data_IF_554335287010
#
_entry.id   IF_554335287010
#
_cell.length_a   1.000
_cell.length_b   1.000
_cell.length_c   1.000
_cell.angle_alpha   90.00
_cell.angle_beta   90.00
_cell.angle_gamma   90.00
#
_symmetry.space_group_name_H-M   'P 1'
#
loop_
_entity.id
_entity.type
_entity.pdbx_description
1 polymer ?
#
# COMPACT_ATOMS: atom_id res chain seq x y z
N UNK A 1 -0.20 -57.50 -13.57
CA UNK A 1 -1.61 -57.29 -12.69
C UNK A 1 -1.81 -57.01 -11.03
N UNK A 2 -1.45 -56.00 -11.20
CA UNK A 2 -1.41 -55.32 -9.50
C UNK A 2 -2.56 -54.23 -9.35
N UNK A 3 -3.91 -55.06 -8.53
CA UNK A 3 -4.64 -53.92 -8.68
C UNK A 3 -4.17 -52.79 -7.26
N UNK A 4 -4.03 -51.73 -7.57
CA UNK A 4 -3.62 -50.38 -6.43
C UNK A 4 -5.84 -49.98 -6.64
N UNK A 5 -6.23 -50.12 -5.15
CA UNK A 5 -7.37 -50.02 -4.41
C UNK A 5 -6.95 -48.58 -3.76
N UNK A 6 -7.63 -47.46 -4.66
CA UNK A 6 -7.51 -46.29 -4.18
C UNK A 6 -8.68 -46.43 -2.66
N UNK A 7 -8.06 -46.15 -1.38
CA UNK A 7 -8.52 -45.77 -0.43
C UNK A 7 -8.88 -44.70 -0.57
N UNK A 8 -10.45 -44.14 -0.11
CA UNK A 8 -11.09 -42.95 0.04
C UNK A 8 -11.09 -43.03 1.11
N UNK A 9 -9.86 -41.71 1.95
CA UNK A 9 -10.10 -41.63 3.92
C UNK A 9 -10.99 -40.46 3.82
N UNK A 10 -12.33 -40.89 4.14
CA UNK A 10 -13.36 -40.29 4.73
C UNK A 10 -12.98 -38.81 5.83
N UNK A 11 -12.70 -37.72 5.52
CA UNK A 11 -12.35 -36.75 6.62
C UNK A 11 -13.69 -37.11 7.42
N UNK A 12 -13.47 -37.77 8.72
CA UNK A 12 -14.73 -38.02 9.76
C UNK A 12 -14.27 -36.07 10.39
N UNK A 13 -15.95 -35.53 10.02
CA UNK A 13 -16.05 -33.94 11.02
C UNK A 13 -16.22 -34.98 11.93
N UNK A 14 -15.20 -34.79 13.28
CA UNK A 14 -15.83 -35.29 14.66
C UNK A 14 -16.60 -34.40 15.55
N UNK A 15 -17.75 -35.31 15.22
CA UNK A 15 -18.97 -34.69 16.11
C UNK A 15 -18.19 -34.92 17.77
N UNK A 16 -18.25 -33.83 18.43
CA UNK A 16 -18.55 -33.79 19.81
C UNK A 16 -19.85 -34.47 20.18
N UNK A 17 -19.88 -35.52 20.92
CA UNK A 17 -20.58 -36.48 21.74
C UNK A 17 -20.84 -35.74 22.59
N UNK A 18 -21.78 -34.33 23.27
CA UNK A 18 -21.99 -34.09 24.46
C UNK A 18 -23.23 -34.86 25.21
N UNK A 19 -22.12 -35.69 26.56
CA UNK A 19 -23.29 -36.63 27.41
C UNK A 19 -23.66 -35.76 27.60
N UNK A 20 -25.51 -36.14 27.55
CA UNK A 20 -26.82 -36.01 28.13
C UNK A 20 -25.93 -36.09 30.16
N UNK A 21 -26.49 -34.44 30.70
CA UNK A 21 -26.77 -34.47 32.12
C UNK A 21 -28.13 -34.28 32.11
N UNK A 22 -28.88 -35.00 32.35
CA UNK A 22 -30.29 -34.83 32.67
C UNK A 22 -30.42 -34.55 34.08
N UNK A 23 -31.24 -33.15 33.92
CA UNK A 23 -31.65 -32.23 34.86
C UNK A 23 -32.73 -31.75 35.03
N UNK A 24 -33.84 -31.88 35.24
CA UNK A 24 -35.19 -31.74 34.97
C UNK A 24 -35.12 -30.05 35.48
N UNK A 25 -36.14 -28.78 34.70
CA UNK A 25 -37.03 -27.83 34.47
C UNK A 25 -36.25 -26.65 34.09
N UNK A 26 -36.35 -26.29 33.24
CA UNK A 26 -37.19 -25.14 32.86
C UNK A 26 -37.72 -24.77 31.27
N UNK A 27 -38.89 -24.00 31.26
CA UNK A 27 -39.52 -23.71 29.85
C UNK A 27 -38.31 -22.69 29.59
N UNK A 28 -38.48 -22.57 27.68
CA UNK A 28 -38.19 -21.67 26.82
C UNK A 28 -36.44 -21.45 26.66
N UNK A 29 -35.98 -22.40 26.07
CA UNK A 29 -35.07 -22.42 25.16
C UNK A 29 -34.82 -23.85 24.55
N UNK A 30 -35.33 -23.78 23.42
CA UNK A 30 -35.00 -25.09 22.67
C UNK A 30 -33.57 -24.89 22.08
N UNK A 31 -32.53 -25.76 22.30
CA UNK A 31 -31.02 -25.42 22.07
C UNK A 31 -31.63 -25.75 20.31
N UNK A 32 -31.51 -24.41 19.61
CA UNK A 32 -31.24 -23.61 18.08
C UNK A 32 -31.15 -25.54 17.72
N UNK A 33 -32.29 -26.33 17.03
CA UNK A 33 -31.96 -27.61 16.57
C UNK A 33 -30.48 -27.44 15.37
N UNK A 34 -29.37 -28.38 15.80
CA UNK A 34 -28.17 -27.86 15.08
C UNK A 34 -28.30 -28.14 13.59
N UNK A 35 -29.22 -29.27 13.13
CA UNK A 35 -29.77 -29.42 11.97
C UNK A 35 -30.48 -28.36 11.35
N UNK A 36 -31.13 -27.58 12.15
CA UNK A 36 -32.36 -26.61 11.23
C UNK A 36 -31.59 -25.56 10.81
N UNK A 37 -30.36 -24.63 11.94
CA UNK A 37 -29.28 -23.49 11.49
C UNK A 37 -28.32 -24.13 10.66
N UNK A 38 -28.28 -25.60 10.72
CA UNK A 38 -26.72 -25.96 9.69
C UNK A 38 -27.92 -25.91 8.31
N UNK A 39 -29.23 -26.66 7.85
CA UNK A 39 -29.94 -26.14 6.80
C UNK A 39 -29.90 -25.15 6.54
N UNK A 40 -30.14 -24.17 7.33
CA UNK A 40 -30.18 -22.53 6.42
C UNK A 40 -29.29 -21.77 6.39
N UNK A 41 -28.01 -22.46 6.43
CA UNK A 41 -26.54 -22.01 6.32
C UNK A 41 -26.56 -22.33 5.02
N UNK A 42 -26.48 -23.83 4.72
CA UNK A 42 -26.37 -24.88 3.63
C UNK A 42 -27.40 -24.54 2.23
N UNK A 43 -28.16 -23.90 2.57
CA UNK A 43 -29.26 -23.58 1.43
C UNK A 43 -28.80 -22.50 0.58
N UNK A 44 -27.99 -21.65 1.17
CA UNK A 44 -26.92 -20.68 0.27
C UNK A 44 -25.77 -21.02 -0.41
N UNK A 45 -25.90 -22.19 0.05
CA UNK A 45 -24.12 -23.01 -0.80
C UNK A 45 -24.63 -24.37 -1.66
N UNK A 46 -23.48 -24.48 -2.41
CA UNK A 46 -23.73 -25.73 -3.53
C UNK A 46 -22.24 -25.84 -4.11
N UNK A 47 -21.65 -26.80 -3.91
CA UNK A 47 -20.82 -27.72 -4.72
C UNK A 47 -21.35 -27.49 -6.13
N UNK A 48 -20.49 -27.22 -7.56
CA UNK A 48 -20.46 -27.57 -8.32
C UNK A 48 -18.79 -27.59 -8.73
N UNK A 49 -18.46 -29.46 -9.30
CA UNK A 49 -16.96 -29.61 -9.75
C UNK A 49 -16.16 -29.04 -8.54
N UNK A 50 -15.48 -28.29 -8.78
CA UNK A 50 -14.48 -28.13 -7.26
C UNK A 50 -14.68 -26.79 -7.26
N UNK A 51 -16.19 -26.06 -7.12
CA UNK A 51 -16.40 -24.73 -6.76
C UNK A 51 -17.32 -24.51 -5.58
N UNK A 52 -17.33 -24.14 -4.77
CA UNK A 52 -18.36 -23.43 -3.71
C UNK A 52 -19.13 -22.06 -4.10
N UNK A 53 -20.16 -22.25 -4.48
CA UNK A 53 -20.84 -21.17 -4.72
C UNK A 53 -21.57 -20.70 -3.78
N UNK A 54 -21.92 -18.98 -3.58
CA UNK A 54 -22.70 -19.00 -2.61
C UNK A 54 -23.48 -17.89 -3.55
N UNK A 55 -24.42 -18.57 -2.89
CA UNK A 55 -25.87 -17.54 -4.08
C UNK A 55 -27.15 -17.17 -2.92
N UNK A 56 -26.94 -16.24 -3.28
CA UNK A 56 -28.38 -15.19 -2.23
C UNK A 56 -28.06 -14.66 -1.02
N UNK A 57 -26.59 -15.32 -0.45
CA UNK A 57 -26.29 -15.25 0.60
C UNK A 57 -24.52 -14.44 0.44
N UNK A 58 -24.46 -13.38 1.53
CA UNK A 58 -23.26 -13.03 1.98
C UNK A 58 -22.47 -13.53 2.55
N UNK A 59 -21.13 -13.35 2.70
CA UNK A 59 -19.70 -13.95 3.21
C UNK A 59 -19.26 -12.84 4.30
N UNK A 60 -19.90 -13.22 5.60
CA UNK A 60 -19.36 -12.07 6.44
C UNK A 60 -18.21 -12.67 7.14
N UNK A 61 -17.09 -12.23 7.02
CA UNK A 61 -15.77 -12.61 7.96
C UNK A 61 -15.58 -11.53 9.12
N UNK A 62 -15.77 -11.63 10.46
CA UNK A 62 -15.61 -10.73 11.32
C UNK A 62 -14.16 -11.76 12.43
N UNK A 63 -13.94 -10.59 13.40
CA UNK A 63 -13.14 -11.28 13.96
C UNK A 63 -12.93 -11.36 15.58
N UNK A 64 -14.94 -11.31 16.03
CA UNK A 64 -15.79 -11.29 17.28
C UNK A 64 -15.82 -10.05 18.14
N UNK A 65 -14.44 -9.11 18.17
CA UNK A 65 -14.59 -7.94 18.75
C UNK A 65 -15.97 -7.04 18.87
N UNK A 66 -16.98 -7.21 17.52
CA UNK A 66 -17.43 -5.83 17.55
C UNK A 66 -17.31 -4.70 16.50
N UNK A 67 -16.52 -4.15 15.97
CA UNK A 67 -15.68 -3.62 15.57
C UNK A 67 -14.53 -3.82 14.49
N UNK A 68 -14.61 -3.38 13.47
CA UNK A 68 -13.55 -3.59 12.13
C UNK A 68 -12.69 -2.98 12.36
N UNK A 69 -12.02 -1.21 13.40
CA UNK A 69 -11.36 -0.51 13.41
C UNK A 69 -10.91 -0.57 15.32
N UNK A 70 -10.76 0.84 15.47
CA UNK A 70 -10.32 1.12 16.53
C UNK A 70 -11.69 1.46 17.09
N UNK A 71 -11.53 1.43 18.38
CA UNK A 71 -13.00 1.64 19.02
C UNK A 71 -12.23 1.76 20.29
N UNK A 72 -12.17 3.27 21.01
CA UNK A 72 -12.08 3.92 21.71
C UNK A 72 -10.31 3.51 22.70
N UNK A 73 -9.84 3.77 21.09
CA UNK A 73 -8.13 3.83 21.21
C UNK A 73 -8.06 2.41 21.63
N UNK A 74 -8.36 1.40 21.02
CA UNK A 74 -8.38 -0.35 21.41
C UNK A 74 -7.92 -0.75 20.07
N UNK A 75 -7.38 -1.62 19.62
CA UNK A 75 -6.82 -1.76 18.40
C UNK A 75 -7.71 -3.23 18.12
N UNK A 76 -8.81 -2.63 16.63
CA UNK A 76 -9.47 -4.23 16.61
C UNK A 76 -8.83 -5.70 16.09
N UNK A 77 -7.75 -5.26 16.00
CA UNK A 77 -6.62 -6.22 15.07
C UNK A 77 -6.39 -7.52 16.95
N UNK A 78 -6.57 -8.75 16.03
CA UNK A 78 -6.82 -10.01 17.18
C UNK A 78 -6.32 -11.12 16.22
N UNK A 79 -5.35 -10.82 15.19
CA UNK A 79 -5.08 -11.88 13.98
C UNK A 79 -6.40 -13.04 13.16
N UNK A 80 -7.46 -12.41 13.27
CA UNK A 80 -8.46 -13.47 12.89
C UNK A 80 -9.34 -12.05 12.43
N UNK A 81 -10.39 -13.17 11.25
CA UNK A 81 -11.26 -11.88 10.52
C UNK A 81 -10.72 -12.03 9.19
N UNK A 82 -9.75 -12.49 8.96
CA UNK A 82 -9.14 -11.99 7.45
C UNK A 82 -9.35 -13.10 6.71
N UNK A 83 -9.49 -12.65 5.14
CA UNK A 83 -9.95 -13.33 3.90
C UNK A 83 -8.79 -13.90 3.79
N UNK A 84 -7.93 -15.30 3.40
CA UNK A 84 -6.67 -15.56 3.18
C UNK A 84 -6.61 -16.20 1.58
N UNK A 85 -6.45 -15.96 0.53
CA UNK A 85 -6.51 -16.35 -0.94
C UNK A 85 -4.70 -17.07 -0.75
N UNK A 86 -4.57 -18.32 -0.83
CA UNK A 86 -2.73 -18.99 -0.87
C UNK A 86 -2.42 -19.32 0.30
N UNK A 87 -1.67 -20.07 0.64
CA UNK A 87 -0.87 -20.55 1.48
C UNK A 87 -0.14 -19.48 2.64
N UNK A 88 -0.24 -18.18 2.21
CA UNK A 88 0.21 -17.37 3.40
C UNK A 88 1.69 -17.91 4.03
N UNK A 89 2.76 -18.54 3.23
CA UNK A 89 4.37 -19.07 3.68
C UNK A 89 4.45 -18.11 4.26
N UNK A 90 5.69 -18.48 5.32
CA UNK A 90 6.61 -17.37 5.81
C UNK A 90 7.70 -17.13 4.57
N UNK A 91 7.90 -15.87 5.28
CA UNK A 91 8.84 -15.54 3.79
C UNK A 91 10.19 -16.16 3.17
N UNK A 92 10.51 -16.54 2.44
CA UNK A 92 11.14 -17.69 1.55
C UNK A 92 12.83 -16.94 2.37
N UNK A 93 13.68 -17.43 2.89
CA UNK A 93 15.06 -16.92 3.15
C UNK A 93 15.39 -16.04 3.98
N UNK A 94 14.52 -16.13 4.89
CA UNK A 94 14.41 -15.24 6.15
C UNK A 94 14.66 -15.88 7.20
N UNK A 95 16.01 -15.86 8.64
CA UNK A 95 15.57 -16.44 9.50
C UNK A 95 15.73 -15.56 10.71
N UNK A 96 14.21 -14.78 10.23
CA UNK A 96 13.59 -14.27 10.83
C UNK A 96 13.66 -12.51 10.63
N UNK A 97 13.06 -11.59 10.70
CA UNK A 97 12.08 -11.71 11.78
C UNK A 97 10.65 -12.31 12.02
N UNK A 98 9.84 -13.07 12.85
CA UNK A 98 8.63 -13.44 12.50
C UNK A 98 7.67 -12.24 12.52
N UNK A 99 6.76 -12.57 11.17
CA UNK A 99 5.62 -12.13 10.76
C UNK A 99 4.68 -11.95 11.67
N UNK A 100 4.99 -10.31 11.62
CA UNK A 100 3.46 -10.04 12.52
C UNK A 100 2.11 -10.27 11.58
N UNK A 101 1.38 -10.89 12.29
CA UNK A 101 0.04 -11.33 11.47
C UNK A 101 -1.23 -10.63 12.23
N UNK A 102 -0.97 -9.92 12.91
CA UNK A 102 -1.99 -9.34 14.71
C UNK A 102 -3.38 -9.02 13.71
N UNK A 103 -3.23 -8.39 12.23
CA UNK A 103 -3.97 -7.55 11.48
C UNK A 103 -5.45 -8.60 11.44
N UNK A 104 -6.18 -7.26 11.22
CA UNK A 104 -7.72 -8.52 11.35
C UNK A 104 -8.73 -7.51 10.14
N UNK A 105 -9.39 -8.15 9.45
CA UNK A 105 -10.61 -7.81 8.63
C UNK A 105 -9.77 -6.92 7.12
N UNK A 106 -8.72 -8.23 6.59
CA UNK A 106 -7.80 -7.97 5.81
C UNK A 106 -7.95 -8.75 4.14
N UNK A 107 -7.68 -8.37 3.42
CA UNK A 107 -7.97 -9.31 2.09
C UNK A 107 -6.33 -10.05 1.89
N UNK A 108 -6.07 -10.97 1.81
CA UNK A 108 -4.55 -11.28 1.86
C UNK A 108 -4.38 -12.48 1.01
N UNK A 109 -3.66 -12.02 -0.63
CA UNK A 109 -3.55 -12.97 -1.60
C UNK A 109 -1.83 -13.07 -1.91
N UNK A 110 -1.40 -13.96 -1.96
CA UNK A 110 0.03 -14.24 -2.17
C UNK A 110 0.83 -14.46 -0.84
N UNK A 111 1.93 -14.62 -0.37
CA UNK A 111 3.19 -15.61 0.58
C UNK A 111 3.85 -14.40 1.16
N UNK A 112 4.16 -14.48 2.71
CA UNK A 112 5.48 -13.61 3.23
C UNK A 112 4.89 -12.58 3.32
N UNK A 113 3.45 -12.33 3.72
CA UNK A 113 2.98 -10.80 3.92
C UNK A 113 3.11 -10.71 5.42
N UNK A 114 3.32 -9.63 5.98
CA UNK A 114 3.33 -8.63 7.89
C UNK A 114 2.65 -8.06 7.28
N UNK A 115 1.26 -7.94 8.39
CA UNK A 115 -0.10 -7.16 8.36
C UNK A 115 -0.60 -7.10 10.28
N UNK A 116 -0.23 -5.56 10.78
CA UNK A 116 -0.66 -5.72 11.78
C UNK A 116 -2.01 -4.89 12.22
N UNK A 117 -2.46 -4.60 11.08
CA UNK A 117 -3.79 -3.23 11.01
C UNK A 117 -4.78 -3.92 10.43
N UNK A 118 -5.96 -3.02 10.33
CA UNK A 118 -7.12 -3.47 9.77
C UNK A 118 -7.47 -3.09 8.33
N UNK A 119 -8.46 -3.41 7.83
CA UNK A 119 -9.42 -3.09 6.72
C UNK A 119 -7.72 -2.79 5.22
N UNK A 120 -7.35 -3.95 4.78
CA UNK A 120 -6.20 -3.57 4.04
C UNK A 120 -6.06 -4.84 2.90
N UNK A 121 -5.85 -4.35 1.95
CA UNK A 121 -5.88 -5.25 0.60
C UNK A 121 -3.98 -5.41 0.05
N UNK A 122 -4.16 -6.94 0.40
CA UNK A 122 -2.92 -7.12 0.14
C UNK A 122 -2.55 -8.11 -0.56
N UNK A 123 -1.39 -8.01 -1.59
CA UNK A 123 -1.53 -8.93 -2.82
C UNK A 123 0.25 -8.91 -3.42
N UNK A 124 0.65 -9.97 -3.66
CA UNK A 124 1.90 -10.13 -4.39
C UNK A 124 2.65 -10.91 -3.06
N UNK A 125 3.86 -10.64 -3.05
CA UNK A 125 5.05 -11.26 -2.33
C UNK A 125 6.17 -10.49 -0.99
N UNK A 126 6.01 -10.82 0.11
CA UNK A 126 6.80 -9.89 1.17
C UNK A 126 6.53 -8.64 1.48
N UNK A 127 5.04 -8.33 1.46
CA UNK A 127 4.54 -7.22 1.49
C UNK A 127 4.65 -6.67 3.13
N UNK A 128 4.42 -5.66 3.84
CA UNK A 128 4.24 -5.26 5.09
C UNK A 128 3.55 -4.23 5.47
N UNK A 129 2.35 -4.65 6.20
CA UNK A 129 1.59 -3.34 6.63
C UNK A 129 1.40 -2.90 7.55
N UNK A 130 1.52 -1.80 8.40
CA UNK A 130 1.03 -1.56 9.27
C UNK A 130 0.29 -0.16 9.47
N UNK A 131 0.12 0.40 8.68
CA UNK A 131 -1.00 1.49 8.54
C UNK A 131 -2.51 0.97 8.37
N UNK A 132 -3.23 1.47 8.29
CA UNK A 132 -4.80 1.25 8.35
C UNK A 132 -5.55 1.65 7.44
N UNK A 133 -6.34 0.64 6.07
CA UNK A 133 -7.33 1.34 5.11
C UNK A 133 -6.26 0.97 3.89
N UNK A 134 -5.27 0.66 4.24
CA UNK A 134 -3.81 0.52 2.78
C UNK A 134 -4.30 -0.52 1.95
N UNK A 135 -3.79 -0.22 0.51
CA UNK A 135 -3.63 -1.28 -0.51
C UNK A 135 -2.46 -1.42 -0.84
N UNK A 136 -1.81 -2.48 -1.02
CA UNK A 136 -0.33 -2.69 -1.40
C UNK A 136 -0.36 -4.19 -2.60
N UNK A 137 0.42 -3.86 -3.48
CA UNK A 137 0.45 -5.01 -4.01
C UNK A 137 2.58 -4.88 -4.64
N UNK A 138 2.19 -5.75 -5.35
CA UNK A 138 3.59 -5.91 -5.85
C UNK A 138 4.53 -6.83 -5.00
N UNK A 139 6.16 -6.84 -4.84
CA UNK A 139 7.04 -7.41 -4.00
C UNK A 139 8.17 -6.71 -2.95
N UNK A 140 8.14 -7.16 -1.45
CA UNK A 140 8.82 -6.12 -0.95
C UNK A 140 8.51 -4.81 -0.38
N UNK A 141 6.97 -4.44 -0.65
CA UNK A 141 6.80 -3.26 -0.45
C UNK A 141 6.58 -2.69 1.26
N UNK A 142 6.22 -1.58 1.88
CA UNK A 142 5.68 -1.74 3.02
C UNK A 142 5.15 -0.15 2.87
N UNK A 143 3.90 -0.13 3.95
CA UNK A 143 3.13 0.92 4.19
C UNK A 143 3.32 0.90 5.62
N UNK A 144 3.11 2.14 6.13
CA UNK A 144 3.19 2.25 7.88
C UNK A 144 1.63 3.68 8.02
N UNK A 145 1.61 4.52 6.63
CA UNK A 145 0.97 5.43 6.57
C UNK A 145 -0.52 5.12 6.44
N UNK A 146 -1.89 5.78 7.21
CA UNK A 146 -2.98 5.45 6.84
C UNK A 146 -3.49 6.17 5.74
N UNK A 147 -4.41 4.70 5.17
CA UNK A 147 -5.17 5.50 3.89
C UNK A 147 -4.39 4.88 2.57
N UNK A 148 -2.92 4.95 2.69
CA UNK A 148 -2.29 4.94 1.14
C UNK A 148 -2.33 3.39 0.55
N UNK A 149 -1.99 4.20 -0.54
CA UNK A 149 -1.70 3.13 -1.67
C UNK A 149 0.03 2.68 -2.12
N UNK A 150 0.37 1.12 -2.57
CA UNK A 150 0.90 1.10 -3.34
C UNK A 150 0.39 -0.22 -4.43
N UNK A 151 0.32 0.39 -5.68
CA UNK A 151 -0.36 -0.63 -6.48
C UNK A 151 0.63 -1.69 -7.28
N UNK A 152 1.84 -1.46 -7.36
CA UNK A 152 2.51 -2.64 -8.16
C UNK A 152 4.33 -1.72 -7.74
N UNK A 153 4.68 -2.85 -8.38
CA UNK A 153 6.36 -2.65 -8.04
C UNK A 153 7.07 -3.32 -7.21
N UNK A 154 8.11 -2.95 -6.56
CA UNK A 154 9.17 -3.42 -5.99
C UNK A 154 10.16 -2.78 -4.60
N UNK A 155 10.20 -2.64 -3.61
CA UNK A 155 11.04 -2.07 -2.28
C UNK A 155 10.49 -0.75 -2.27
N UNK A 156 9.45 -0.48 -2.15
CA UNK A 156 8.71 1.00 -1.82
C UNK A 156 8.49 0.63 -0.68
N UNK A 157 8.70 1.98 -0.03
CA UNK A 157 8.15 2.30 1.26
C UNK A 157 7.16 4.02 1.32
N UNK A 158 6.52 3.51 1.68
CA UNK A 158 5.50 4.65 2.03
C UNK A 158 5.15 4.92 4.01
N UNK A 159 5.40 5.79 4.65
CA UNK A 159 5.76 6.36 5.89
C UNK A 159 4.31 7.01 5.75
N UNK A 160 3.74 8.06 4.91
CA UNK A 160 3.01 8.99 5.04
C UNK A 160 1.25 8.70 4.75
N UNK A 161 0.12 9.78 5.66
CA UNK A 161 -0.45 9.10 5.21
C UNK A 161 -1.45 10.04 3.69
N UNK A 162 -2.56 9.17 3.35
CA UNK A 162 -3.20 9.66 1.84
C UNK A 162 -2.02 9.52 1.01
N UNK A 163 -0.74 8.86 1.14
CA UNK A 163 -0.12 8.99 -0.07
C UNK A 163 -0.14 7.49 -1.05
N UNK A 164 0.44 7.85 -2.03
CA UNK A 164 0.31 6.66 -3.29
C UNK A 164 1.82 6.48 -3.98
N UNK A 165 2.30 5.04 -4.20
CA UNK A 165 2.94 5.12 -5.41
C UNK A 165 1.92 4.07 -6.53
N UNK A 166 2.26 4.23 -7.48
CA UNK A 166 1.57 3.46 -8.42
C UNK A 166 2.67 2.26 -9.21
N UNK A 167 3.91 2.44 -9.01
CA UNK A 167 5.07 1.35 -9.27
C UNK A 167 6.16 1.72 -9.38
N UNK A 168 7.03 1.16 -10.36
CA UNK A 168 8.38 1.37 -10.17
C UNK A 168 9.20 0.43 -9.28
N UNK A 169 10.32 0.97 -8.81
CA UNK A 169 11.21 0.29 -7.79
C UNK A 169 12.16 1.28 -7.04
N UNK A 170 12.14 0.69 -5.40
CA UNK A 170 12.87 1.64 -4.57
C UNK A 170 12.10 2.92 -4.26
N UNK A 171 10.81 3.62 -4.48
CA UNK A 171 10.66 4.39 -4.49
C UNK A 171 10.17 4.97 -2.92
N UNK A 172 10.14 5.85 -2.62
CA UNK A 172 10.04 6.44 -0.82
C UNK A 172 8.80 7.92 -0.81
N UNK A 173 8.24 7.87 -0.15
CA UNK A 173 7.14 8.78 0.67
C UNK A 173 7.60 8.63 2.34
N UNK A 174 7.79 10.13 2.65
CA UNK A 174 8.27 9.89 4.28
C UNK A 174 7.17 10.40 4.49
N UNK A 175 7.20 10.36 6.02
CA UNK A 175 6.09 10.51 6.96
C UNK A 175 5.37 11.69 7.03
N UNK A 176 5.90 13.07 6.68
CA UNK A 176 5.94 14.48 6.42
C UNK A 176 5.30 14.79 5.30
N UNK A 177 4.99 13.65 4.03
CA UNK A 177 4.87 14.26 2.99
C UNK A 177 2.94 13.56 2.53
N UNK A 178 1.98 13.90 3.86
CA UNK A 178 0.93 13.52 3.75
C UNK A 178 0.25 14.19 2.20
N UNK A 179 -0.49 12.98 1.56
CA UNK A 179 -1.26 13.29 0.07
C UNK A 179 0.18 13.56 -1.40
N UNK A 180 1.38 12.76 -0.66
CA UNK A 180 2.53 13.06 -1.62
C UNK A 180 2.30 11.73 -2.27
N UNK A 181 2.64 11.58 -3.47
CA UNK A 181 2.38 10.58 -4.81
C UNK A 181 3.66 10.51 -5.53
N UNK A 182 3.99 9.33 -6.15
CA UNK A 182 5.34 8.95 -6.73
C UNK A 182 4.32 7.86 -8.09
N UNK A 183 4.28 8.41 -9.44
CA UNK A 183 4.05 7.60 -10.24
C UNK A 183 4.57 6.09 -10.94
N UNK A 184 6.01 6.34 -10.53
CA UNK A 184 6.59 5.53 -11.03
C UNK A 184 8.08 5.98 -11.11
N UNK A 185 9.24 4.95 -11.54
CA UNK A 185 10.24 5.13 -11.67
C UNK A 185 11.51 4.98 -10.61
N UNK A 186 12.55 5.17 -10.47
CA UNK A 186 13.33 4.01 -9.80
C UNK A 186 14.17 5.30 -8.82
N UNK A 187 13.97 4.69 -6.99
CA UNK A 187 14.67 5.40 -6.18
C UNK A 187 13.93 6.88 -6.36
N UNK A 188 13.02 7.56 -6.16
CA UNK A 188 12.33 8.66 -6.32
C UNK A 188 11.52 8.65 -4.74
N UNK A 189 12.17 10.13 -4.19
CA UNK A 189 11.99 10.50 -2.47
C UNK A 189 10.54 11.15 -2.85
N UNK A 190 9.86 11.73 -1.92
CA UNK A 190 8.54 12.59 -1.52
C UNK A 190 8.80 13.00 -0.12
N UNK A 191 9.37 13.87 0.38
CA UNK A 191 9.43 14.28 1.94
C UNK A 191 8.38 15.43 2.07
N UNK A 192 7.53 16.34 1.32
CA UNK A 192 6.78 17.18 1.90
C UNK A 192 5.66 17.00 1.49
N UNK A 193 4.27 17.60 2.22
CA UNK A 193 2.83 17.80 1.79
C UNK A 193 2.96 18.02 0.84
N UNK A 194 1.75 17.12 -0.18
CA UNK A 194 1.39 17.52 -1.59
C UNK A 194 2.25 17.36 -2.51
N UNK A 195 3.36 16.97 -2.04
CA UNK A 195 4.38 17.20 -3.34
C UNK A 195 4.41 15.91 -4.09
N UNK A 196 5.08 15.57 -5.45
CA UNK A 196 5.04 14.76 -6.50
C UNK A 196 6.04 14.38 -6.82
N UNK A 197 6.36 13.16 -7.14
CA UNK A 197 7.22 12.83 -8.42
C UNK A 197 6.47 11.93 -9.83
N UNK A 198 6.41 12.41 -10.64
CA UNK A 198 5.74 11.67 -11.95
C UNK A 198 6.75 10.17 -12.05
N UNK A 199 8.29 10.58 -12.63
CA UNK A 199 8.82 9.52 -12.84
C UNK A 199 10.64 9.60 -12.65
N UNK A 200 10.75 9.32 -13.53
CA UNK A 200 12.54 9.64 -13.72
C UNK A 200 13.41 8.57 -12.59
N UNK A 201 14.68 8.82 -12.07
CA UNK A 201 15.23 8.16 -11.25
C UNK A 201 16.19 9.17 -10.64
N UNK A 202 16.29 9.14 -9.15
CA UNK A 202 17.40 9.30 -8.16
C UNK A 202 16.47 10.96 -7.77
N UNK A 203 14.98 11.36 -8.37
CA UNK A 203 14.23 12.52 -8.22
C UNK A 203 14.01 12.91 -6.64
N UNK A 204 13.52 13.86 -5.90
CA UNK A 204 13.75 14.37 -4.52
C UNK A 204 12.79 15.55 -4.53
N UNK A 205 11.86 15.26 -4.27
CA UNK A 205 10.47 16.51 -3.78
C UNK A 205 10.71 16.89 -2.47
N UNK A 206 11.36 18.10 -2.03
CA UNK A 206 11.43 18.58 -0.71
C UNK A 206 10.48 19.77 -0.19
N UNK A 207 9.82 20.29 -1.39
CA UNK A 207 8.84 21.84 -1.27
C UNK A 207 7.40 20.94 -1.01
N UNK A 208 6.64 21.65 0.08
CA UNK A 208 5.39 21.68 0.03
C UNK A 208 4.62 21.90 -1.78
N UNK A 209 3.69 21.04 -1.88
CA UNK A 209 3.65 21.02 -3.36
C UNK A 209 3.99 21.15 -4.06
N UNK A 210 5.09 20.85 -4.26
CA UNK A 210 6.41 21.01 -5.42
C UNK A 210 6.09 19.64 -6.48
N UNK A 211 6.41 19.90 -7.56
CA UNK A 211 6.68 18.98 -8.41
C UNK A 211 7.88 18.77 -9.52
N UNK A 212 7.86 17.48 -9.46
CA UNK A 212 9.03 16.94 -10.68
C UNK A 212 8.54 16.01 -11.43
N UNK A 213 8.36 16.04 -12.84
CA UNK A 213 8.26 15.33 -13.82
C UNK A 213 8.63 14.18 -14.60
N UNK A 214 10.22 14.09 -13.89
CA UNK A 214 11.08 13.19 -14.16
C UNK A 214 12.63 13.65 -14.47
N UNK A 215 12.93 13.00 -15.45
CA UNK A 215 14.61 12.99 -15.36
C UNK A 215 15.46 12.61 -14.25
N UNK A 216 16.48 12.79 -14.34
CA UNK A 216 17.40 12.54 -13.28
C UNK A 216 17.91 13.35 -12.02
N UNK A 217 18.26 12.99 -10.64
CA UNK A 217 18.89 13.89 -9.94
C UNK A 217 17.98 15.35 -9.66
N UNK A 218 16.85 15.20 -10.18
CA UNK A 218 16.73 16.56 -9.97
C UNK A 218 15.97 16.54 -8.75
N UNK A 219 15.87 17.95 -8.17
CA UNK A 219 15.51 18.15 -6.66
C UNK A 219 14.78 19.75 -6.49
N UNK A 220 13.39 19.88 -5.50
CA UNK A 220 12.99 20.47 -5.11
C UNK A 220 13.14 21.14 -3.69
N UNK A 221 14.11 22.08 -3.33
CA UNK A 221 14.00 22.34 -1.73
C UNK A 221 13.30 22.69 -0.95
N UNK A 222 13.50 22.47 0.48
CA UNK A 222 12.51 22.56 1.36
C UNK A 222 11.87 24.10 1.95
N UNK A 223 13.16 25.20 1.56
CA UNK A 223 12.59 26.29 1.34
C UNK A 223 11.74 26.92 0.15
N UNK A 224 11.07 25.91 -0.59
CA UNK A 224 10.66 26.14 -2.57
C UNK A 224 9.33 25.14 -2.69
N UNK A 225 8.26 26.36 -1.86
CA UNK A 225 6.40 25.57 -2.06
C UNK A 225 6.48 26.30 -3.04
N UNK A 226 5.96 25.38 -4.07
CA UNK A 226 5.15 25.11 -5.65
C UNK A 226 6.01 24.84 -6.37
N UNK A 227 7.63 25.06 -6.01
CA UNK A 227 8.52 24.66 -7.03
C UNK A 227 8.45 23.81 -7.72
N UNK A 228 8.76 24.14 -8.89
CA UNK A 228 8.57 23.07 -10.26
C UNK A 228 10.35 22.90 -10.99
N UNK A 229 10.48 21.55 -11.11
CA UNK A 229 10.92 20.67 -12.33
C UNK A 229 10.66 19.74 -13.09
N UNK A 230 10.49 20.20 -14.69
CA UNK A 230 9.92 19.25 -15.47
C UNK A 230 10.82 17.79 -15.63
N UNK A 231 12.36 18.70 -15.95
CA UNK A 231 12.86 17.38 -16.05
C UNK A 231 14.40 17.69 -16.35
N UNK A 232 15.78 16.91 -17.07
CA UNK A 232 16.53 17.14 -17.13
C UNK A 232 17.61 16.10 -16.52
N UNK A 233 18.20 16.75 -15.87
CA UNK A 233 19.55 16.50 -14.66
C UNK A 233 20.52 17.06 -13.96
N UNK A 234 20.15 16.77 -12.80
CA UNK A 234 20.88 17.69 -11.81
C UNK A 234 20.24 19.01 -11.59
N UNK A 235 19.27 19.20 -11.96
CA UNK A 235 18.74 20.22 -11.66
C UNK A 235 17.67 20.82 -10.48
N UNK A 236 17.94 21.54 -9.80
CA UNK A 236 17.47 22.41 -8.46
C UNK A 236 16.24 23.86 -8.96
N UNK A 237 15.15 23.60 -8.30
CA UNK A 237 14.33 24.53 -7.84
C UNK A 237 14.27 24.51 -6.54
N UNK A 238 14.97 25.90 -6.26
CA UNK A 238 15.14 25.97 -4.90
C UNK A 238 14.84 27.57 -4.18
N UNK A 239 13.67 28.13 -4.67
CA UNK A 239 12.77 29.01 -4.18
C UNK A 239 11.60 29.29 -4.35
N UNK A 240 10.58 29.40 -3.68
CA UNK A 240 8.87 29.65 -3.68
C UNK A 240 8.20 29.52 -5.19
N UNK A 241 7.77 28.72 -5.74
CA UNK A 241 7.33 28.86 -7.23
C UNK A 241 8.35 28.74 -8.09
N UNK A 242 9.16 28.91 -7.92
CA UNK A 242 10.30 28.98 -8.69
C UNK A 242 10.63 27.50 -9.77
N UNK A 243 10.89 27.92 -11.12
CA UNK A 243 10.82 26.41 -12.16
C UNK A 243 12.09 26.19 -12.69
N UNK A 244 11.96 25.20 -12.78
CA UNK A 244 13.09 24.73 -14.14
C UNK A 244 12.66 23.79 -15.14
N UNK A 245 12.85 24.01 -16.37
CA UNK A 245 12.02 23.11 -17.36
C UNK A 245 12.79 22.29 -18.05
N UNK A 246 14.14 22.11 -17.73
CA UNK A 246 15.33 21.15 -17.88
C UNK A 246 16.54 21.31 -18.19
N UNK A 247 17.89 20.89 -19.45
CA UNK A 247 18.99 20.96 -18.98
C UNK A 247 19.70 20.48 -18.33
N UNK A 248 21.21 20.94 -17.98
CA UNK A 248 21.85 19.96 -17.09
C UNK A 248 22.35 21.13 -16.09
N UNK A 249 22.20 20.62 -14.23
CA UNK A 249 22.88 21.88 -13.65
C UNK A 249 22.46 23.01 -13.70
N UNK A 250 21.26 23.09 -13.47
CA UNK A 250 20.39 24.71 -13.60
C UNK A 250 19.59 24.92 -12.06
N UNK A 251 19.62 26.03 -11.92
CA UNK A 251 19.77 26.21 -10.62
C UNK A 251 18.49 27.40 -10.86
N UNK A 252 17.04 27.27 -10.03
CA UNK A 252 16.11 28.50 -9.98
C UNK A 252 16.23 28.92 -8.79
N UNK A 253 16.86 29.73 -8.10
CA UNK A 253 16.76 30.15 -6.96
C UNK A 253 16.48 31.41 -6.21
N UNK A 254 16.02 32.20 -7.25
CA UNK A 254 15.00 33.32 -7.01
C UNK A 254 13.22 33.07 -7.10
N UNK A 255 12.59 33.78 -6.20
CA UNK A 255 11.26 33.42 -5.62
C UNK A 255 10.73 33.62 -7.24
N UNK A 256 9.49 32.72 -7.75
CA UNK A 256 9.00 33.09 -8.81
C UNK A 256 9.94 32.63 -10.23
N UNK A 257 11.03 32.29 -9.98
CA UNK A 257 12.22 32.91 -11.41
C UNK A 257 11.89 31.79 -11.99
N UNK A 258 12.67 31.25 -13.28
CA UNK A 258 12.10 30.58 -14.04
C UNK A 258 13.88 30.53 -14.95
N UNK A 259 14.00 28.93 -15.35
CA UNK A 259 15.39 28.75 -15.93
C UNK A 259 14.91 27.70 -16.82
N UNK A 260 14.74 28.38 -18.44
CA UNK A 260 14.09 27.14 -19.39
C UNK A 260 14.88 26.12 -19.65
N UNK A 261 15.90 26.38 -19.61
CA UNK A 261 17.04 24.76 -19.84
C UNK A 261 18.69 25.65 -19.88
N UNK A 262 18.99 24.59 -20.66
CA UNK A 262 20.76 24.97 -20.64
C UNK A 262 21.78 24.20 -20.14
N UNK A 263 22.93 24.19 -19.55
CA UNK A 263 24.09 24.05 -18.63
C UNK A 263 24.01 25.00 -18.02
N UNK A 264 24.25 24.63 -16.52
CA UNK A 264 25.39 25.38 -15.28
C UNK A 264 24.09 26.85 -15.29
N UNK A 265 23.10 27.14 -15.72
CA UNK A 265 22.34 28.41 -15.13
C UNK A 265 21.68 28.80 -13.84
N UNK A 266 21.82 29.77 -13.66
CA UNK A 266 21.02 30.24 -12.35
C UNK A 266 20.34 31.30 -12.70
N UNK A 267 19.35 31.32 -11.82
CA UNK A 267 18.23 32.70 -11.30
C UNK A 267 18.43 33.31 -9.79
N UNK A 268 18.56 34.27 -9.39
CA UNK A 268 18.70 34.72 -8.10
C UNK A 268 17.86 36.01 -7.25
N UNK A 269 17.60 36.52 -8.71
CA UNK A 269 16.37 37.61 -8.55
C UNK A 269 14.78 37.25 -8.80
N UNK A 270 14.07 37.91 -8.29
CA UNK A 270 12.74 37.20 -8.24
C UNK A 270 12.35 38.00 -9.85
N UNK A 271 11.56 37.21 -9.95
CA UNK A 271 10.62 36.74 -11.05
C UNK A 271 11.57 37.03 -12.60
N UNK A 272 13.11 36.53 -11.89
CA UNK A 272 14.22 36.36 -13.31
C UNK A 272 13.63 35.68 -14.25
N UNK A 273 14.07 34.90 -15.63
CA UNK A 273 14.29 34.46 -16.79
C UNK A 273 15.75 34.27 -17.28
N UNK A 274 15.84 32.77 -17.16
CA UNK A 274 17.03 32.00 -17.92
C UNK A 274 16.81 31.28 -18.99
N UNK A 275 17.26 31.70 -20.38
CA UNK A 275 17.23 30.20 -20.75
C UNK A 275 18.59 30.25 -21.99
N UNK A 276 19.01 28.87 -22.57
CA UNK A 276 20.06 28.89 -23.08
C UNK A 276 21.13 29.12 -23.25
N UNK A 277 21.99 28.77 -23.71
CA UNK A 277 23.55 29.71 -23.77
C UNK A 277 23.66 30.21 -25.09
N UNK A 278 23.62 31.76 -24.91
CA UNK A 278 24.46 32.75 -26.00
C UNK A 278 23.29 32.68 -27.58
N UNK A 279 22.46 32.03 -27.69
CA UNK A 279 21.74 31.97 -28.75
C UNK A 279 21.04 33.55 -29.29
N UNK A 280 21.26 34.19 -28.99
CA UNK A 280 20.76 36.12 -28.55
C UNK A 280 22.31 36.80 -28.03
N UNK A 281 23.15 36.24 -29.02
CA UNK A 281 24.45 37.31 -29.43
C UNK A 281 23.92 38.27 -30.04
N UNK A 282 23.46 39.74 -29.75
CA UNK A 282 23.30 40.72 -30.47
C UNK A 282 24.03 40.98 -31.81
N UNK A 283 24.23 40.39 -33.05
CA UNK A 283 24.85 41.25 -34.14
C UNK A 283 24.41 42.67 -33.84
#
# INVERSE_FOLDING_TARGET
>A
MLNLKKSFTLISIALISTTSFASSHDHGNDPINSDHALRAILQCMTKVDNTLVINGCNLHIANGTGYTHKKNNVSAANGVGNLILGYNTLKYGSQTPELDRRGSHNVILGDGHSYQSTGTLITGRNNTVTGQSAVIAGSGNQISGYGSAIMSGSNHTIEANHASIFGGTNNTIYADATWGSISGGETNRVYAQLASVIGGRHNSAFGIASSISGGQFNQTTTSAPYAVVVGGSDNKSGSPAAVVLGGRFNEANGEASTVAGGFKRSTTGIHDYRAGSNFFSNQ
#
